data_IF_640652617486
#
_entry.id   IF_640652617486
#
_cell.length_a   1.000
_cell.length_b   1.000
_cell.length_c   1.000
_cell.angle_alpha   90.00
_cell.angle_beta   90.00
_cell.angle_gamma   90.00
#
_symmetry.space_group_name_H-M   'P 1'
#
loop_
_entity.id
_entity.type
_entity.pdbx_description
1 polymer ?
#
# COMPACT_ATOMS: atom_id res chain seq x y z
N UNK A 1 -34.07 33.29 13.40
CA UNK A 1 -32.45 33.46 13.13
C UNK A 1 -31.49 32.77 14.00
N UNK A 2 -30.76 31.65 13.50
CA UNK A 2 -30.09 30.94 14.31
C UNK A 2 -28.79 30.86 13.54
N UNK A 3 -28.28 31.79 12.25
CA UNK A 3 -27.23 32.02 11.60
C UNK A 3 -25.80 31.12 12.97
N UNK A 4 -26.09 30.10 13.10
CA UNK A 4 -24.28 29.37 13.62
C UNK A 4 -23.41 29.47 12.96
N UNK A 5 -22.64 30.20 12.55
CA UNK A 5 -21.22 30.83 11.53
C UNK A 5 -20.27 29.11 12.15
N UNK A 6 -20.62 28.29 11.40
CA UNK A 6 -20.07 27.08 11.32
C UNK A 6 -18.51 27.44 10.94
N UNK A 7 -17.77 28.08 11.91
CA UNK A 7 -16.11 28.20 12.23
C UNK A 7 -15.12 27.59 10.72
N UNK A 8 -14.19 27.75 10.86
CA UNK A 8 -12.88 26.87 10.04
C UNK A 8 -12.88 25.19 11.16
N UNK A 9 -12.79 25.48 12.14
CA UNK A 9 -13.39 24.03 13.09
C UNK A 9 -13.92 23.10 12.93
N UNK A 10 -15.61 24.09 13.01
CA UNK A 10 -16.67 22.74 12.52
C UNK A 10 -16.36 22.43 11.16
N UNK A 11 -16.48 22.96 10.17
CA UNK A 11 -15.99 22.81 8.64
C UNK A 11 -14.59 21.57 8.61
N UNK A 12 -13.88 21.85 9.03
CA UNK A 12 -12.54 20.75 9.93
C UNK A 12 -12.52 19.73 9.85
N UNK A 13 -13.76 19.82 11.03
CA UNK A 13 -14.16 18.29 11.49
C UNK A 13 -15.28 17.64 11.00
N UNK A 14 -16.20 18.34 9.96
CA UNK A 14 -16.99 17.90 8.83
C UNK A 14 -16.18 16.94 7.83
N UNK A 15 -15.10 17.89 7.49
CA UNK A 15 -14.13 17.23 6.68
C UNK A 15 -13.59 16.02 6.76
N UNK A 16 -12.65 15.83 8.69
CA UNK A 16 -12.32 14.54 8.73
C UNK A 16 -13.52 13.49 9.05
N UNK A 17 -14.53 13.87 9.53
CA UNK A 17 -15.86 12.93 9.57
C UNK A 17 -16.29 11.98 8.34
N UNK A 18 -15.69 12.78 7.27
CA UNK A 18 -15.61 12.29 5.88
C UNK A 18 -14.96 11.18 6.06
N UNK A 19 -15.53 9.92 6.54
CA UNK A 19 -14.68 8.38 6.68
C UNK A 19 -13.51 7.94 5.90
N UNK A 20 -13.33 8.26 5.14
CA UNK A 20 -12.26 8.02 3.82
C UNK A 20 -11.31 8.43 3.75
N UNK A 21 -11.66 10.08 4.82
CA UNK A 21 -10.24 10.41 4.76
C UNK A 21 -9.34 10.29 6.23
N UNK A 22 -10.43 9.97 7.36
CA UNK A 22 -9.59 9.54 8.57
C UNK A 22 -8.54 8.04 8.31
N UNK A 23 -9.35 7.13 7.87
CA UNK A 23 -8.72 5.75 7.20
C UNK A 23 -7.60 5.99 6.53
N UNK A 24 -7.54 7.22 5.54
CA UNK A 24 -6.17 7.19 4.29
C UNK A 24 -5.37 8.03 5.56
N UNK A 25 -5.68 9.25 6.73
CA UNK A 25 -4.99 9.00 7.23
C UNK A 25 -3.67 9.02 8.51
N UNK A 26 -4.49 7.82 8.87
CA UNK A 26 -4.23 6.40 9.74
C UNK A 26 -3.23 6.21 9.03
N UNK A 27 -3.59 5.15 8.02
CA UNK A 27 -2.80 4.44 6.74
C UNK A 27 -1.93 5.23 6.40
N UNK A 28 -1.27 6.21 6.22
CA UNK A 28 -0.11 7.55 6.02
C UNK A 28 0.64 7.30 7.40
N UNK A 29 0.27 7.67 8.26
CA UNK A 29 0.70 7.71 9.51
C UNK A 29 1.65 6.36 10.28
N UNK A 30 0.80 5.12 10.00
CA UNK A 30 1.11 4.26 10.58
C UNK A 30 2.40 3.68 9.65
N UNK A 31 1.89 3.78 8.32
CA UNK A 31 2.80 3.26 7.29
C UNK A 31 4.71 4.20 7.41
N UNK A 32 4.12 5.55 7.55
CA UNK A 32 5.68 6.46 7.86
C UNK A 32 6.44 5.96 9.23
N UNK A 33 5.68 5.61 10.45
CA UNK A 33 5.99 4.89 11.53
C UNK A 33 7.27 3.61 11.89
N UNK A 34 6.30 2.71 10.48
CA UNK A 34 7.03 1.77 10.43
C UNK A 34 7.77 1.51 9.79
N UNK A 35 8.22 2.33 8.88
CA UNK A 35 8.76 2.38 7.77
C UNK A 35 10.47 3.40 8.86
N UNK A 36 10.17 3.91 9.75
CA UNK A 36 11.37 4.56 10.50
C UNK A 36 11.98 3.01 11.46
N UNK A 37 10.79 2.31 12.04
CA UNK A 37 11.21 1.45 13.03
C UNK A 37 12.38 0.18 12.28
N UNK A 38 11.83 -0.35 10.61
CA UNK A 38 12.44 -0.79 10.11
C UNK A 38 13.67 -0.48 9.61
N UNK A 39 14.13 1.25 9.45
CA UNK A 39 14.93 1.73 8.85
C UNK A 39 16.22 1.87 10.27
N UNK A 40 15.44 1.60 10.81
CA UNK A 40 16.28 1.55 12.67
C UNK A 40 17.06 0.26 12.32
N UNK A 41 16.53 -0.91 12.40
CA UNK A 41 16.82 -2.06 12.65
C UNK A 41 17.68 -2.49 11.79
N UNK A 42 17.63 -1.57 10.19
CA UNK A 42 18.51 -1.78 9.45
C UNK A 42 19.65 -1.28 9.49
N UNK A 43 19.66 0.13 10.01
CA UNK A 43 20.85 0.78 10.47
C UNK A 43 21.68 0.44 11.59
N UNK A 44 20.95 -0.27 12.10
CA UNK A 44 21.49 -0.39 14.02
C UNK A 44 22.06 -1.66 14.28
N UNK A 45 21.56 -2.99 12.98
CA UNK A 45 21.98 -4.09 12.93
C UNK A 45 22.58 -4.47 11.58
N UNK A 46 22.03 -4.73 10.64
CA UNK A 46 22.29 -5.38 9.21
C UNK A 46 23.59 -4.57 8.94
N UNK A 47 23.35 -2.86 8.58
CA UNK A 47 24.81 -2.46 8.48
C UNK A 47 26.01 -2.78 9.46
N UNK A 48 25.73 -2.87 10.34
CA UNK A 48 27.02 -3.25 11.18
C UNK A 48 27.67 -4.91 11.49
N UNK A 49 26.73 -5.57 10.70
CA UNK A 49 26.87 -7.20 10.43
C UNK A 49 27.76 -7.11 9.19
N UNK A 50 26.95 -6.47 7.93
CA UNK A 50 27.41 -6.56 6.47
C UNK A 50 28.90 -5.78 6.92
N UNK A 51 29.04 -4.72 7.20
CA UNK A 51 29.96 -4.05 7.75
C UNK A 51 31.24 -4.27 8.22
N UNK A 52 30.99 -5.84 9.17
CA UNK A 52 31.48 -6.67 9.54
C UNK A 52 32.02 -7.76 8.91
N UNK A 53 31.34 -8.12 7.95
CA UNK A 53 31.82 -9.65 6.71
C UNK A 53 31.74 -8.73 5.63
N UNK A 54 31.82 -7.45 5.69
CA UNK A 54 32.31 -6.66 4.11
C UNK A 54 33.09 -5.79 4.54
N UNK A 55 34.12 -4.74 3.59
CA UNK A 55 34.54 -3.63 4.20
C UNK A 55 33.75 -2.63 4.79
N UNK A 56 34.22 -1.69 5.39
CA UNK A 56 33.72 -0.95 6.80
C UNK A 56 32.65 -0.24 6.42
N UNK A 57 31.75 -0.22 5.74
CA UNK A 57 30.63 0.89 5.48
C UNK A 57 30.31 0.54 4.09
N UNK A 58 28.92 -0.12 3.53
CA UNK A 58 28.34 0.05 2.64
C UNK A 58 28.46 1.00 2.12
N UNK A 59 27.69 2.28 2.34
CA UNK A 59 27.60 3.67 2.00
C UNK A 59 28.79 4.27 1.66
N UNK A 60 30.10 3.94 1.84
CA UNK A 60 31.19 5.24 1.78
C UNK A 60 31.98 3.82 0.43
N UNK A 61 31.34 2.77 0.28
CA UNK A 61 32.00 2.43 -1.63
C UNK A 61 31.75 3.21 -2.71
N UNK A 62 32.54 3.99 -3.21
CA UNK A 62 32.49 4.98 -4.07
C UNK A 62 33.63 4.70 -4.97
N UNK A 63 33.32 3.79 -6.30
CA UNK A 63 33.92 4.03 -7.19
C UNK A 63 34.46 5.20 -8.10
N UNK A 64 35.78 5.84 -8.47
CA UNK A 64 35.71 6.71 -9.23
C UNK A 64 35.41 6.42 -10.74
N UNK A 65 34.94 7.32 -11.35
CA UNK A 65 34.40 7.12 -13.00
C UNK A 65 35.56 7.87 -13.78
N UNK A 66 36.00 8.95 -13.21
CA UNK A 66 36.78 9.68 -13.85
C UNK A 66 37.86 10.29 -13.11
N UNK A 67 38.79 10.41 -13.09
CA UNK A 67 40.01 11.14 -12.85
C UNK A 67 40.66 11.08 -11.20
N UNK A 68 41.32 11.50 -10.77
CA UNK A 68 42.09 11.04 -9.31
C UNK A 68 41.30 11.59 -8.69
N UNK A 69 40.48 11.36 -7.87
CA UNK A 69 39.41 11.09 -7.08
C UNK A 69 40.15 11.73 -5.68
N UNK A 70 40.00 12.59 -5.36
CA UNK A 70 40.41 13.52 -3.87
C UNK A 70 39.31 13.85 -2.99
N UNK A 71 38.80 13.12 -2.19
CA UNK A 71 38.01 13.87 -0.75
C UNK A 71 38.78 14.84 -0.21
N UNK A 72 38.39 15.78 0.64
CA UNK A 72 39.23 16.93 1.37
C UNK A 72 38.42 16.24 3.01
N UNK A 73 39.10 16.88 3.86
CA UNK A 73 38.96 16.30 4.92
C UNK A 73 37.50 16.67 5.80
N UNK A 74 36.69 17.28 4.78
CA UNK A 74 35.50 17.59 5.35
C UNK A 74 34.46 16.55 4.47
N UNK A 75 34.86 15.41 3.53
CA UNK A 75 34.34 14.48 2.60
C UNK A 75 33.96 14.64 1.59
N UNK A 76 33.47 16.22 1.19
CA UNK A 76 33.53 16.92 -0.06
C UNK A 76 34.24 16.37 -1.14
N UNK A 77 33.82 15.93 -2.43
CA UNK A 77 34.34 15.69 -3.83
C UNK A 77 34.39 16.95 -4.15
N UNK A 78 36.05 16.91 -4.02
CA UNK A 78 37.48 18.53 -4.32
C UNK A 78 37.26 18.07 -6.31
N UNK A 79 37.86 17.11 -7.19
CA UNK A 79 37.75 16.36 -7.96
C UNK A 79 37.19 15.16 -8.32
N UNK A 80 36.37 14.76 -8.94
CA UNK A 80 36.85 13.41 -10.13
C UNK A 80 34.76 13.13 -10.39
N UNK A 81 34.36 12.48 -10.44
CA UNK A 81 33.35 11.79 -10.76
C UNK A 81 33.08 10.92 -10.00
N UNK A 82 32.56 10.63 -8.23
CA UNK A 82 32.08 9.87 -7.28
C UNK A 82 30.62 9.08 -8.09
N UNK A 83 30.65 7.55 -8.49
CA UNK A 83 29.80 7.01 -8.28
C UNK A 83 29.50 6.11 -6.60
N UNK A 84 28.53 6.47 -5.77
CA UNK A 84 28.41 5.97 -4.51
C UNK A 84 27.35 4.37 -4.56
N UNK A 85 27.98 3.37 -5.34
CA UNK A 85 27.12 2.01 -5.59
C UNK A 85 26.93 1.33 -4.18
N UNK A 86 27.14 1.90 -3.15
CA UNK A 86 27.14 1.21 -1.99
C UNK A 86 26.13 1.67 -0.97
N UNK A 87 25.88 3.21 -1.39
CA UNK A 87 24.54 3.80 -0.88
C UNK A 87 23.13 2.82 -1.44
N UNK A 88 23.18 2.60 -2.58
CA UNK A 88 22.27 2.40 -3.34
C UNK A 88 22.13 0.73 -2.86
N UNK A 89 23.00 0.08 -2.60
CA UNK A 89 22.69 -1.76 -2.37
C UNK A 89 22.58 -1.33 -0.65
N UNK A 90 22.75 -0.44 0.09
CA UNK A 90 22.31 -0.70 1.61
C UNK A 90 20.84 -0.20 1.13
N UNK A 91 20.01 0.95 0.15
CA UNK A 91 19.10 1.07 -0.21
C UNK A 91 17.95 0.04 -0.43
N UNK A 92 18.68 -1.05 -1.65
CA UNK A 92 17.68 -2.19 -1.46
C UNK A 92 17.79 -3.09 -0.87
N UNK A 93 19.02 -3.16 -0.01
CA UNK A 93 18.71 -4.29 1.59
C UNK A 93 17.94 -3.54 2.53
N UNK A 94 17.95 -2.31 2.56
CA UNK A 94 16.61 -1.98 3.11
C UNK A 94 15.19 -2.16 2.75
N UNK A 95 14.83 -1.83 1.46
CA UNK A 95 13.70 -2.42 0.92
C UNK A 95 13.16 -4.04 0.76
N UNK A 96 14.15 -4.67 0.55
CA UNK A 96 14.49 -6.32 0.62
C UNK A 96 13.69 -6.75 2.38
N UNK A 97 14.50 -5.98 3.19
CA UNK A 97 14.00 -6.22 4.37
C UNK A 97 12.75 -5.50 4.53
N UNK A 98 12.70 -4.51 4.31
CA UNK A 98 11.17 -4.24 4.96
C UNK A 98 10.26 -5.23 4.33
N UNK A 99 10.04 -5.18 2.87
CA UNK A 99 9.48 -6.25 2.00
C UNK A 99 9.51 -7.69 2.72
N UNK A 100 10.58 -8.42 3.24
CA UNK A 100 10.36 -9.58 3.74
C UNK A 100 9.51 -9.45 5.00
N UNK A 101 9.90 -8.11 5.88
CA UNK A 101 8.88 -8.16 7.48
C UNK A 101 7.58 -8.03 7.27
N UNK A 102 7.27 -6.96 6.10
CA UNK A 102 5.54 -6.75 5.79
C UNK A 102 5.14 -8.25 4.89
N UNK A 103 5.84 -8.81 4.69
CA UNK A 103 5.27 -10.22 3.87
C UNK A 103 5.19 -10.60 5.03
N UNK A 104 5.94 -11.54 5.89
CA UNK A 104 5.71 -12.41 7.22
C UNK A 104 4.96 -11.68 8.09
N UNK A 105 5.03 -10.60 8.30
CA UNK A 105 4.61 -10.08 9.70
C UNK A 105 2.96 -9.59 9.66
N UNK A 106 2.44 -9.55 8.07
CA UNK A 106 1.15 -9.02 7.62
C UNK A 106 0.38 -9.69 6.52
N UNK A 107 1.23 -9.75 5.20
CA UNK A 107 0.81 -10.68 4.25
C UNK A 107 0.52 -12.18 4.58
N UNK A 108 1.38 -12.99 5.26
CA UNK A 108 1.37 -14.40 5.93
C UNK A 108 0.29 -14.46 6.77
N UNK A 109 0.10 -13.71 8.00
CA UNK A 109 -1.37 -13.88 9.04
C UNK A 109 -2.29 -13.64 8.29
N UNK A 110 -2.35 -12.83 7.44
CA UNK A 110 -3.61 -12.80 6.97
C UNK A 110 -4.50 -13.24 5.73
N UNK A 111 -3.52 -13.87 5.26
CA UNK A 111 -3.49 -15.12 4.14
C UNK A 111 -4.04 -16.36 4.78
N UNK A 112 -3.42 -16.66 6.07
CA UNK A 112 -3.36 -18.05 6.89
C UNK A 112 -4.83 -17.76 7.48
N UNK A 113 -5.30 -16.75 7.58
CA UNK A 113 -6.43 -16.24 8.59
C UNK A 113 -7.89 -16.39 7.43
N UNK A 114 -7.51 -15.71 6.11
CA UNK A 114 -8.41 -15.81 4.77
C UNK A 114 -8.59 -17.18 4.83
N UNK A 115 -7.72 -17.96 4.64
CA UNK A 115 -7.62 -19.42 4.11
C UNK A 115 -8.44 -20.46 5.35
N UNK A 116 -8.52 -20.03 6.41
CA UNK A 116 -8.95 -20.46 7.56
C UNK A 116 -10.23 -19.92 7.48
N UNK A 117 -10.56 -18.76 7.07
CA UNK A 117 -12.13 -18.26 7.21
C UNK A 117 -12.94 -19.05 5.95
N UNK A 118 -12.38 -19.17 5.13
CA UNK A 118 -12.59 -19.76 3.60
C UNK A 118 -12.84 -21.08 4.02
N UNK A 119 -11.82 -22.00 4.80
CA UNK A 119 -11.73 -23.49 5.01
C UNK A 119 -13.18 -23.51 6.02
N UNK A 120 -13.54 -22.28 7.08
CA UNK A 120 -14.52 -22.78 8.33
C UNK A 120 -15.79 -22.49 8.07
N UNK A 121 -15.94 -21.99 6.87
CA UNK A 121 -17.36 -21.51 6.15
C UNK A 121 -17.78 -22.70 4.93
N UNK A 122 -18.53 -23.64 4.77
CA UNK A 122 -18.79 -24.48 3.60
C UNK A 122 -19.85 -22.76 3.34
N UNK A 123 -19.35 -22.36 2.40
CA UNK A 123 -20.30 -21.63 1.25
C UNK A 123 -21.53 -21.17 2.09
N UNK A 124 -21.32 -20.30 2.84
CA UNK A 124 -22.65 -19.92 3.84
C UNK A 124 -23.21 -18.71 2.08
N UNK A 125 -24.38 -18.79 1.32
CA UNK A 125 -24.55 -18.36 0.77
C UNK A 125 -24.22 -17.23 0.48
N UNK A 126 -22.93 -16.92 -0.22
CA UNK A 126 -22.94 -15.82 -0.12
C UNK A 126 -23.72 -14.72 -0.65
N UNK A 127 -23.75 -13.46 0.74
CA UNK A 127 -24.93 -12.74 0.15
C UNK A 127 -25.01 -11.99 -1.32
N UNK A 128 -26.03 -12.44 -2.27
CA UNK A 128 -25.55 -12.24 -3.58
C UNK A 128 -24.76 -10.85 -3.43
N UNK A 129 -23.65 -11.32 -4.38
CA UNK A 129 -22.74 -10.34 -4.58
C UNK A 129 -23.58 -9.19 -5.81
N UNK A 130 -23.61 -7.53 -5.28
CA UNK A 130 -24.36 -7.22 -6.14
C UNK A 130 -23.55 -7.02 -7.70
N UNK A 131 -22.79 -7.45 -8.17
CA UNK A 131 -22.41 -8.30 -9.64
C UNK A 131 -23.24 -9.35 -10.20
N UNK A 132 -23.82 -10.48 -8.92
CA UNK A 132 -24.37 -11.11 -9.05
C UNK A 132 -26.15 -10.90 -9.30
N UNK A 133 -26.52 -10.28 -7.70
CA UNK A 133 -27.61 -9.25 -8.53
C UNK A 133 -27.67 -8.02 -9.85
N UNK A 134 -27.08 -7.95 -10.45
CA UNK A 134 -26.77 -7.12 -11.32
C UNK A 134 -26.86 -7.88 -12.73
N UNK A 135 -26.06 -9.08 -12.53
CA UNK A 135 -26.24 -9.89 -13.78
C UNK A 135 -27.67 -10.99 -13.87
N UNK A 136 -28.67 -10.87 -12.62
CA UNK A 136 -29.87 -12.06 -12.83
C UNK A 136 -30.75 -10.69 -12.91
N UNK A 137 -30.64 -9.14 -12.50
CA UNK A 137 -31.42 -8.46 -13.06
C UNK A 137 -31.34 -8.15 -14.52
N UNK A 138 -30.19 -8.31 -15.55
CA UNK A 138 -30.02 -7.87 -16.51
C UNK A 138 -30.08 -9.38 -17.46
N UNK A 139 -30.34 -10.67 -16.49
CA UNK A 139 -30.87 -11.26 -17.37
C UNK A 139 -32.32 -11.62 -17.74
N UNK A 140 -32.83 -10.95 -16.23
CA UNK A 140 -34.26 -10.94 -16.12
C UNK A 140 -35.14 -10.03 -16.95
N UNK A 141 -34.12 -8.67 -17.45
CA UNK A 141 -34.47 -7.96 -18.25
C UNK A 141 -34.40 -8.14 -19.54
N UNK A 142 -33.17 -8.95 -20.07
CA UNK A 142 -33.14 -9.73 -21.50
C UNK A 142 -34.08 -10.30 -21.88
N UNK A 143 -34.63 -11.27 -20.87
CA UNK A 143 -35.84 -11.90 -21.15
C UNK A 143 -37.04 -11.24 -21.11
N UNK A 144 -37.80 -9.89 -20.51
CA UNK A 144 -38.51 -9.70 -20.88
C UNK A 144 -38.64 -8.69 -22.34
N UNK A 145 -37.03 -8.23 -22.62
CA UNK A 145 -37.52 -7.79 -23.56
C UNK A 145 -37.36 -9.02 -25.07
N UNK A 146 -37.06 -9.99 -24.93
CA UNK A 146 -37.24 -11.32 -25.80
C UNK A 146 -38.56 -11.37 -26.16
N UNK A 147 -39.41 -11.17 -25.30
CA UNK A 147 -40.90 -11.27 -25.37
C UNK A 147 -41.80 -9.85 -25.90
N UNK A 148 -41.55 -9.41 -27.00
CA UNK A 148 -42.50 -8.78 -27.77
C UNK A 148 -44.14 -9.28 -27.88
N UNK A 149 -44.61 -9.24 -26.93
CA UNK A 149 -46.33 -8.64 -27.55
C UNK A 149 -46.84 -9.89 -27.04
N UNK A 150 -46.90 -10.03 -25.56
CA UNK A 150 -48.36 -11.03 -24.86
C UNK A 150 -48.93 -10.14 -24.79
N UNK A 151 -49.57 -8.76 -25.26
CA UNK A 151 -50.72 -8.42 -25.26
C UNK A 151 -52.08 -9.13 -26.09
N UNK A 152 -52.61 -10.25 -25.00
CA UNK A 152 -53.57 -10.78 -25.14
C UNK A 152 -54.73 -9.72 -25.30
N UNK A 153 -55.31 -9.17 -26.26
CA UNK A 153 -56.61 -8.34 -26.30
C UNK A 153 -57.60 -9.41 -25.87
N UNK A 154 -58.58 -9.17 -25.24
CA UNK A 154 -59.34 -9.68 -24.76
C UNK A 154 -60.62 -9.74 -25.48
N UNK A 155 -60.89 -10.64 -26.48
CA UNK A 155 -62.27 -11.10 -27.81
C UNK A 155 -63.35 -10.44 -26.75
N UNK A 156 -64.05 -9.60 -26.19
CA UNK A 156 -65.37 -9.58 -25.86
C UNK A 156 -66.39 -9.92 -27.01
N UNK A 157 -67.71 -10.98 -26.51
CA UNK A 157 -68.21 -11.39 -26.95
C UNK A 157 -69.54 -10.42 -26.59
#
# INVERSE_FOLDING_TARGET
MTTTKTGVLGGFKAFLMRGNVIDLAVAVVIGAAFTNIVNSVVKGVINPVVGAFGTKDLDHYASCLKGPCVKNAAGEVTKGVFIQWGSVLSATLTFLITAAVVYFLMLLPMKRWQDRQAARTPAAPAKETELELLKQIRDALVEQRREPGSETVPAQR
#
